data_IF_166078426942
#
_entry.id   IF_166078426942
#
_cell.length_a   1.000
_cell.length_b   1.000
_cell.length_c   1.000
_cell.angle_alpha   90.00
_cell.angle_beta   90.00
_cell.angle_gamma   90.00
#
_symmetry.space_group_name_H-M   'P 1'
#
loop_
_entity.id
_entity.type
_entity.pdbx_description
1 polymer ?
#
# COMPACT_ATOMS: atom_id res chain seq x y z
N UNK A 1 -10.93 10.17 11.73
CA UNK A 1 -10.18 10.39 11.17
C UNK A 1 -10.40 11.88 10.12
N UNK A 2 -9.81 12.28 9.88
CA UNK A 2 -9.31 13.21 8.58
C UNK A 2 -10.12 13.34 7.37
N UNK A 3 -10.94 14.23 7.05
CA UNK A 3 -11.53 14.07 5.97
C UNK A 3 -11.38 13.96 4.47
N UNK A 4 -11.13 12.46 4.33
CA UNK A 4 -10.79 11.72 3.31
C UNK A 4 -11.58 11.75 2.22
N UNK A 5 -11.82 12.15 0.73
CA UNK A 5 -12.90 12.09 0.24
C UNK A 5 -13.31 10.95 -0.55
N UNK A 6 -12.07 9.89 -0.79
CA UNK A 6 -12.58 8.46 -0.99
C UNK A 6 -11.14 7.77 -0.52
N UNK A 7 -11.48 6.13 -0.35
CA UNK A 7 -10.28 5.97 0.12
C UNK A 7 -10.39 4.29 -0.45
N UNK A 8 -8.88 4.00 -1.09
CA UNK A 8 -8.80 2.73 -1.40
C UNK A 8 -7.60 1.76 -0.24
N UNK A 9 -8.40 0.76 -0.17
CA UNK A 9 -7.83 -0.26 0.56
C UNK A 9 -7.15 -1.49 -0.35
N UNK A 10 -5.83 -2.00 -0.08
CA UNK A 10 -5.32 -3.19 -0.96
C UNK A 10 -5.04 -4.33 0.32
N UNK A 11 -5.86 -5.31 -0.08
CA UNK A 11 -5.54 -6.21 1.14
C UNK A 11 -5.33 -7.46 0.72
N UNK A 12 -4.87 -8.18 1.83
CA UNK A 12 -4.08 -9.52 1.37
C UNK A 12 -5.01 -10.53 1.99
N UNK A 13 -5.17 -11.92 1.73
CA UNK A 13 -5.28 -13.04 2.22
C UNK A 13 -4.68 -13.38 3.33
N UNK A 14 -5.11 -13.49 4.38
CA UNK A 14 -4.24 -14.29 5.20
C UNK A 14 -4.67 -16.05 5.42
N UNK A 15 -3.99 -16.90 4.90
CA UNK A 15 -5.15 -18.58 5.26
C UNK A 15 -5.12 -18.69 6.82
N UNK A 16 -4.07 -18.01 7.69
CA UNK A 16 -4.09 -18.54 9.42
C UNK A 16 -5.44 -18.27 10.03
N UNK A 17 -5.97 -16.80 9.47
CA UNK A 17 -6.63 -16.20 9.82
C UNK A 17 -8.18 -15.96 9.22
N UNK A 18 -8.04 -16.54 8.17
CA UNK A 18 -9.35 -16.95 7.16
C UNK A 18 -10.26 -15.67 6.83
N UNK A 19 -9.28 -14.51 6.44
CA UNK A 19 -9.86 -13.48 6.45
C UNK A 19 -8.45 -12.43 5.23
N UNK A 20 -9.00 -11.44 4.90
CA UNK A 20 -8.38 -10.68 3.90
C UNK A 20 -7.91 -9.83 5.43
N UNK A 21 -6.40 -8.66 4.91
CA UNK A 21 -5.87 -7.68 5.54
C UNK A 21 -5.58 -6.98 4.99
N UNK A 22 -5.60 -5.58 5.77
CA UNK A 22 -5.00 -4.37 4.57
C UNK A 22 -3.86 -4.51 4.70
N UNK A 23 -2.85 -4.14 3.62
CA UNK A 23 -1.43 -3.88 3.41
C UNK A 23 -1.32 -2.28 2.93
N UNK A 24 -2.25 -1.91 2.32
CA UNK A 24 -2.02 -0.61 2.09
C UNK A 24 -3.12 0.46 1.74
N UNK A 25 -3.16 1.43 2.31
CA UNK A 25 -4.43 2.47 1.98
C UNK A 25 -4.19 3.32 1.42
N UNK A 26 -4.73 4.03 0.53
CA UNK A 26 -4.62 5.59 0.05
C UNK A 26 -5.58 6.37 -0.58
N UNK A 27 -5.74 7.29 0.42
CA UNK A 27 -6.66 8.11 0.13
C UNK A 27 -6.55 9.52 -0.16
N UNK A 28 -7.97 9.87 -1.12
CA UNK A 28 -7.09 11.52 -1.62
C UNK A 28 -8.32 12.26 -0.69
N UNK A 29 -7.38 13.23 -0.35
CA UNK A 29 -7.97 14.15 0.90
C UNK A 29 -8.41 15.79 0.34
N UNK A 30 -8.99 15.91 -0.53
CA UNK A 30 -9.18 17.21 -1.55
C UNK A 30 -8.34 18.03 -1.18
N UNK A 31 -9.05 18.84 -0.50
CA UNK A 31 -7.78 20.64 -0.43
C UNK A 31 -7.74 20.77 1.31
N UNK A 32 -8.71 20.39 1.83
CA UNK A 32 -8.91 20.51 3.54
C UNK A 32 -6.65 20.40 3.86
N UNK A 33 -6.41 19.76 3.34
CA UNK A 33 -5.05 20.06 3.73
C UNK A 33 -3.83 21.01 3.70
N UNK A 34 -4.24 21.20 2.12
CA UNK A 34 -3.63 22.24 0.96
C UNK A 34 -3.78 23.47 1.70
N UNK A 35 -5.37 23.73 2.05
CA UNK A 35 -5.68 25.05 2.76
C UNK A 35 -4.91 25.11 4.04
N UNK A 36 -4.65 24.21 4.96
CA UNK A 36 -3.83 24.13 5.78
C UNK A 36 -2.37 24.43 6.10
N UNK A 37 -1.83 24.03 4.44
CA UNK A 37 -0.40 24.43 4.25
C UNK A 37 0.12 25.64 3.56
N UNK A 38 -1.43 26.10 3.06
CA UNK A 38 -1.89 27.49 2.34
C UNK A 38 -0.78 26.78 0.98
N UNK A 39 -0.90 25.34 0.61
CA UNK A 39 -0.29 25.31 -0.54
C UNK A 39 -1.43 24.98 -2.04
N UNK A 40 -0.81 25.94 -3.33
CA UNK A 40 -1.48 26.49 -4.35
C UNK A 40 -0.96 26.24 -5.61
N UNK A 41 -1.46 26.16 -6.35
CA UNK A 41 -1.63 25.73 -8.00
C UNK A 41 -1.64 27.24 -8.46
N UNK A 42 -1.02 27.48 -9.74
CA UNK A 42 -1.57 28.65 -11.00
C UNK A 42 -1.52 27.97 -12.06
N UNK A 43 -2.84 28.47 -12.52
CA UNK A 43 -3.42 27.78 -13.76
C UNK A 43 -3.39 28.42 -14.76
N UNK A 44 -4.30 29.14 -15.82
CA UNK A 44 -4.75 29.83 -16.71
C UNK A 44 -4.81 31.43 -16.08
N UNK A 45 -4.16 31.55 -15.33
CA UNK A 45 -4.14 33.52 -14.85
C UNK A 45 -4.90 32.98 -13.17
N UNK A 46 -5.13 31.68 -12.68
CA UNK A 46 -5.95 31.73 -11.58
C UNK A 46 -5.05 30.77 -10.67
N UNK A 47 -5.55 31.22 -9.31
CA UNK A 47 -4.70 30.59 -8.36
C UNK A 47 -5.83 29.51 -7.32
N UNK A 48 -5.10 28.10 -7.50
CA UNK A 48 -6.30 27.34 -6.30
C UNK A 48 -5.20 26.30 -5.43
N UNK A 49 -6.40 26.22 -4.15
CA UNK A 49 -5.76 25.09 -3.93
C UNK A 49 -5.41 23.91 -4.63
N UNK A 50 -3.86 23.09 -3.85
CA UNK A 50 -3.70 21.64 -4.77
C UNK A 50 -5.35 20.89 -4.01
N UNK A 51 -5.12 19.52 -4.86
CA UNK A 51 -5.49 18.59 -4.15
C UNK A 51 -4.39 17.53 -3.44
N UNK A 52 -4.38 17.23 -2.05
CA UNK A 52 -3.76 16.26 -1.49
C UNK A 52 -3.67 14.45 -2.07
N UNK A 53 -3.24 13.61 -1.99
CA UNK A 53 -3.15 12.22 -1.17
C UNK A 53 -2.12 11.68 -0.27
N UNK A 54 -2.72 10.74 0.24
CA UNK A 54 -2.13 10.31 1.71
C UNK A 54 -2.05 8.86 1.22
N UNK A 55 -0.69 8.17 1.46
CA UNK A 55 -1.32 6.63 1.68
C UNK A 55 0.06 5.93 2.13
N UNK A 56 -0.30 5.00 2.93
CA UNK A 56 1.24 4.40 3.11
C UNK A 56 1.29 2.93 1.70
N UNK A 57 2.82 3.81 1.67
CA UNK A 57 3.16 2.89 0.80
C UNK A 57 3.37 1.11 1.21
N UNK A 58 3.34 -0.04 1.74
CA UNK A 58 3.27 -0.73 2.35
C UNK A 58 3.55 -1.09 3.90
N UNK A 59 2.49 -2.05 4.59
CA UNK A 59 2.55 -3.06 5.54
C UNK A 59 3.39 -3.77 5.61
N UNK A 60 5.04 -3.71 5.75
CA UNK A 60 5.63 -4.60 5.57
C UNK A 60 5.52 -5.86 6.23
N UNK A 61 5.22 -5.97 7.75
CA UNK A 61 5.34 -6.82 8.55
C UNK A 61 3.92 -7.90 8.19
N UNK A 62 3.15 -7.29 7.76
CA UNK A 62 1.56 -7.75 7.34
C UNK A 62 1.72 -8.46 6.22
N UNK A 63 2.69 -7.99 4.97
CA UNK A 63 2.75 -8.36 3.50
C UNK A 63 3.74 -9.52 3.79
N UNK A 64 5.03 -9.61 4.82
CA UNK A 64 6.18 -10.40 5.04
C UNK A 64 4.62 -11.94 5.63
N UNK A 65 4.12 -11.63 6.56
CA UNK A 65 3.11 -13.15 7.15
C UNK A 65 2.43 -13.70 5.75
N UNK A 66 1.55 -12.55 4.68
CA UNK A 66 1.23 -13.19 3.74
C UNK A 66 2.14 -13.76 2.70
N UNK A 67 3.31 -13.34 2.55
CA UNK A 67 3.93 -14.28 1.62
C UNK A 67 4.80 -15.57 2.33
N UNK A 68 4.98 -15.34 3.20
CA UNK A 68 4.41 -16.80 4.28
C UNK A 68 3.55 -17.60 3.84
N UNK A 69 2.54 -17.85 4.41
CA UNK A 69 1.71 -17.97 4.53
C UNK A 69 1.02 -18.86 3.00
N UNK A 70 1.23 -17.94 2.17
CA UNK A 70 0.27 -18.00 0.92
C UNK A 70 1.81 -19.01 -0.17
N UNK A 71 2.66 -18.52 0.27
CA UNK A 71 4.27 -19.49 -0.62
C UNK A 71 4.51 -20.31 0.42
N UNK A 72 4.10 -20.70 1.01
CA UNK A 72 4.79 -21.83 2.10
C UNK A 72 3.87 -23.24 1.01
N UNK A 73 5.31 -24.20 0.97
CA UNK A 73 5.07 -25.99 0.37
C UNK A 73 5.24 -26.25 1.68
N UNK A 74 4.83 -27.97 1.40
CA UNK A 74 4.55 -28.81 2.13
C UNK A 74 5.74 -29.54 2.47
N UNK A 75 7.18 -29.12 2.47
CA UNK A 75 8.44 -28.97 3.03
C UNK A 75 8.96 -28.35 3.64
N UNK A 76 7.95 -27.21 3.92
CA UNK A 76 8.55 -26.08 4.93
C UNK A 76 9.52 -25.09 4.46
N UNK A 77 9.38 -25.36 2.56
CA UNK A 77 9.66 -24.40 2.28
C UNK A 77 9.01 -23.39 1.82
N UNK A 78 9.37 -21.88 1.69
CA UNK A 78 8.72 -20.96 0.77
C UNK A 78 9.04 -20.43 -0.20
N UNK A 79 8.38 -20.45 -1.54
CA UNK A 79 8.43 -20.25 -2.54
C UNK A 79 8.84 -18.54 -2.78
N UNK A 80 9.45 -18.10 -3.45
CA UNK A 80 9.94 -16.70 -3.97
C UNK A 80 8.88 -16.25 -5.18
N UNK A 81 8.20 -15.03 -4.55
CA UNK A 81 7.41 -14.78 -5.92
C UNK A 81 8.50 -14.13 -7.11
N UNK A 82 7.92 -14.49 -8.37
CA UNK A 82 8.67 -14.37 -9.44
C UNK A 82 9.06 -12.54 -8.96
N UNK A 83 8.35 -11.52 -9.07
CA UNK A 83 8.35 -10.31 -8.75
C UNK A 83 9.63 -9.80 -7.43
N UNK A 84 10.11 -10.91 -6.68
CA UNK A 84 10.87 -10.46 -5.79
C UNK A 84 12.59 -11.32 -5.64
N UNK A 85 12.33 -12.20 -6.79
CA UNK A 85 13.83 -12.78 -7.25
C UNK A 85 14.97 -12.19 -7.17
N UNK A 86 14.61 -10.97 -8.52
CA UNK A 86 15.79 -10.05 -8.87
C UNK A 86 16.07 -9.12 -7.53
N UNK A 87 15.65 -8.99 -6.31
CA UNK A 87 15.62 -8.10 -5.25
C UNK A 87 16.60 -9.46 -4.34
N UNK A 88 16.66 -11.17 -4.43
CA UNK A 88 17.03 -11.94 -3.39
C UNK A 88 17.85 -12.73 -4.68
N UNK A 89 19.08 -12.51 -4.91
CA UNK A 89 19.87 -13.33 -5.83
C UNK A 89 19.35 -14.32 -6.50
N UNK A 90 17.93 -14.26 -7.44
CA UNK A 90 17.30 -14.89 -8.34
C UNK A 90 17.04 -16.44 -7.52
N UNK A 91 17.07 -16.80 -6.00
CA UNK A 91 16.94 -17.31 -5.68
C UNK A 91 15.23 -18.42 -5.80
N UNK A 92 15.03 -19.56 -5.76
CA UNK A 92 13.33 -20.14 -6.02
C UNK A 92 12.75 -20.10 -4.86
N UNK A 93 13.30 -20.62 -4.30
CA UNK A 93 12.91 -20.55 -2.17
C UNK A 93 13.63 -20.89 -1.11
N UNK A 94 13.26 -20.20 0.27
CA UNK A 94 13.62 -20.09 0.88
C UNK A 94 13.41 -21.22 2.36
#
# INVERSE_FOLDING_TARGET
>A
GFSAEKTFDIEVWIPSENKFREISSCSSCGIFQARRMKTKYKSSGSTNFIGTLNGSGLATGRLMISLLENYQNSDGSVSIPAALKKYMDNIEKI
#
